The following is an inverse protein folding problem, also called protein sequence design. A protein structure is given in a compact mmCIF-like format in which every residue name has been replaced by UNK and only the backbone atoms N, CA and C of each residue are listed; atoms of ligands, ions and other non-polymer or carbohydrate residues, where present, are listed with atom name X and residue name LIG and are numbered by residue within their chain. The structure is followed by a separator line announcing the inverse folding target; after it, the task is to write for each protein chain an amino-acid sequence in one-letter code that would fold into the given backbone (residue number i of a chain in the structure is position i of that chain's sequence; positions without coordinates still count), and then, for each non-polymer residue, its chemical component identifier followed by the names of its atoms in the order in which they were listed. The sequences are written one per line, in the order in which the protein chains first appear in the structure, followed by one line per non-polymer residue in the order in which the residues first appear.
data_IF_306159138082
#
_entry.id   IF_306159138082
#
_cell.length_a   1.000
_cell.length_b   1.000
_cell.length_c   1.000
_cell.angle_alpha   90.00
_cell.angle_beta   90.00
_cell.angle_gamma   90.00
#
_symmetry.space_group_name_H-M   'P 1'
#
loop_
_entity.id
_entity.type
_entity.pdbx_description
1 polymer ?
#
# COMPACT_ATOMS: atom_id res chain seq x y z
N UNK A 1 6.93 -26.31 -4.70
CA UNK A 1 6.37 -25.43 -3.78
C UNK A 1 5.27 -24.03 -5.33
N UNK A 2 3.66 -24.35 -5.32
CA UNK A 2 2.98 -23.67 -5.65
C UNK A 2 3.07 -21.83 -5.88
N UNK A 3 3.03 -21.15 -6.49
CA UNK A 3 3.44 -19.58 -6.87
C UNK A 3 2.26 -19.22 -6.01
N UNK A 4 1.02 -19.57 -5.57
CA UNK A 4 0.39 -19.05 -4.83
C UNK A 4 0.37 -18.70 -3.77
N UNK A 5 1.36 -20.04 -2.63
CA UNK A 5 1.62 -20.05 -1.70
C UNK A 5 2.71 -19.27 -1.71
N UNK A 6 3.89 -18.65 -2.34
CA UNK A 6 4.53 -17.61 -2.40
C UNK A 6 4.61 -16.27 -2.41
N UNK A 7 3.39 -16.19 -2.97
CA UNK A 7 2.47 -14.91 -3.32
C UNK A 7 2.12 -14.54 -1.90
N UNK A 8 1.73 -15.27 -1.12
CA UNK A 8 0.82 -15.35 0.17
C UNK A 8 1.34 -15.11 1.55
N UNK A 9 2.47 -15.75 1.07
CA UNK A 9 3.84 -15.63 2.40
C UNK A 9 4.51 -13.86 2.15
N UNK A 10 5.04 -13.65 0.54
CA UNK A 10 4.94 -12.31 0.37
C UNK A 10 3.83 -11.07 1.28
N UNK A 11 2.99 -11.67 0.77
CA UNK A 11 2.09 -10.40 1.22
C UNK A 11 1.95 -10.46 2.80
N UNK A 12 1.83 -11.64 3.89
CA UNK A 12 2.00 -11.20 5.09
C UNK A 12 3.27 -10.54 5.44
N UNK A 13 4.64 -10.90 4.93
CA UNK A 13 5.51 -10.08 5.18
C UNK A 13 5.58 -8.52 5.10
N UNK A 14 5.31 -8.60 3.82
CA UNK A 14 4.61 -7.29 3.52
C UNK A 14 3.91 -6.31 4.36
N UNK A 15 2.75 -6.91 5.02
CA UNK A 15 1.87 -5.99 5.99
C UNK A 15 2.36 -6.07 7.00
N UNK A 16 2.92 -7.23 7.59
CA UNK A 16 4.28 -6.51 8.49
C UNK A 16 5.02 -5.70 8.97
N UNK A 17 5.73 -5.29 7.48
CA UNK A 17 6.47 -4.28 6.98
C UNK A 17 5.64 -2.76 7.24
N UNK A 18 5.02 -2.90 6.24
CA UNK A 18 3.67 -1.84 6.50
C UNK A 18 3.04 -1.47 7.59
N UNK A 19 2.91 -2.07 8.55
CA UNK A 19 2.78 -1.70 9.78
C UNK A 19 3.45 -1.26 10.94
N UNK A 20 4.85 -1.65 10.71
CA UNK A 20 5.98 -0.74 11.19
C UNK A 20 6.05 0.54 10.71
N UNK A 21 5.95 0.57 9.25
CA UNK A 21 5.86 2.24 8.93
C UNK A 21 4.77 3.07 9.14
N UNK A 22 3.33 2.39 9.48
CA UNK A 22 2.51 3.48 9.36
C UNK A 22 2.06 3.60 10.95
N UNK A 23 2.62 3.03 12.13
CA UNK A 23 3.21 3.15 13.48
C UNK A 23 4.19 4.01 13.67
N UNK A 24 5.27 3.90 12.65
CA UNK A 24 6.41 5.25 12.51
C UNK A 24 5.93 6.44 12.37
N UNK A 25 4.81 6.35 11.02
CA UNK A 25 4.47 7.68 10.69
C UNK A 25 3.69 8.57 11.75
N UNK A 26 2.59 7.74 12.16
CA UNK A 26 1.96 8.38 13.49
C UNK A 26 2.80 8.68 14.65
N UNK A 27 3.97 7.88 14.85
CA UNK A 27 4.32 8.30 16.23
C UNK A 27 5.34 9.81 16.00
N UNK A 28 5.97 9.81 14.90
CA UNK A 28 6.76 11.17 14.06
C UNK A 28 6.13 12.43 14.11
N UNK A 29 4.90 12.14 13.85
CA UNK A 29 3.72 13.37 13.89
C UNK A 29 3.32 13.44 15.13
N UNK A 30 2.82 12.49 15.96
CA UNK A 30 2.92 12.67 17.32
C UNK A 30 3.72 13.70 17.89
N UNK A 31 5.30 13.69 17.69
CA UNK A 31 6.32 14.46 17.96
C UNK A 31 6.26 15.55 17.69
N UNK A 32 5.88 15.85 16.22
CA UNK A 32 5.88 17.25 15.82
C UNK A 32 4.96 18.27 16.48
N UNK A 33 3.74 17.52 16.55
CA UNK A 33 3.12 18.33 16.98
C UNK A 33 2.90 18.72 18.46
N UNK A 34 3.79 17.59 19.37
CA UNK A 34 4.26 18.04 20.74
C UNK A 34 5.57 19.29 20.90
N UNK A 35 5.97 19.09 19.63
CA UNK A 35 8.05 19.89 19.40
C UNK A 35 7.95 21.20 18.89
N UNK A 36 6.82 20.93 17.99
CA UNK A 36 6.96 21.98 16.51
C UNK A 36 7.74 22.03 15.94
N UNK A 37 8.90 20.99 15.89
CA UNK A 37 10.12 20.79 15.42
C UNK A 37 9.98 19.84 14.40
N UNK A 38 9.98 21.06 12.69
CA UNK A 38 9.86 20.61 11.41
C UNK A 38 11.04 19.45 11.07
N UNK A 39 12.07 18.86 11.77
CA UNK A 39 12.83 17.70 11.96
C UNK A 39 11.73 16.00 12.03
N UNK A 40 10.64 16.16 12.12
CA UNK A 40 9.81 15.29 12.16
C UNK A 40 9.22 14.68 10.99
N UNK A 41 9.08 16.36 10.05
CA UNK A 41 8.00 16.16 9.25
C UNK A 41 8.71 15.18 8.00
N UNK A 42 10.00 15.88 7.66
CA UNK A 42 10.98 14.62 6.67
C UNK A 42 10.62 12.77 7.09
N UNK A 43 10.20 12.83 8.23
CA UNK A 43 10.25 10.88 8.61
C UNK A 43 9.26 10.69 8.33
N UNK A 44 8.06 11.99 8.75
CA UNK A 44 6.70 11.61 8.27
C UNK A 44 6.30 11.40 6.33
N UNK A 45 6.91 12.32 6.27
CA UNK A 45 7.33 12.21 4.58
C UNK A 45 7.75 10.78 4.14
N UNK A 46 8.78 10.51 4.96
CA UNK A 46 9.31 9.43 4.18
C UNK A 46 8.31 8.48 4.41
N UNK A 47 7.98 7.71 5.75
CA UNK A 47 7.00 6.97 5.78
C UNK A 47 5.40 6.93 5.44
N UNK A 48 4.88 7.92 4.99
CA UNK A 48 4.59 8.02 4.20
C UNK A 48 4.19 7.53 2.35
N UNK A 49 5.42 8.35 2.18
CA UNK A 49 6.08 7.55 0.62
C UNK A 49 6.15 5.72 0.82
N UNK A 50 7.40 4.99 1.84
CA UNK A 50 7.62 4.22 1.99
C UNK A 50 5.82 3.38 2.42
N UNK A 51 5.06 3.51 3.01
CA UNK A 51 3.48 2.80 3.13
C UNK A 51 2.79 2.45 1.58
N UNK A 52 2.89 4.02 0.72
CA UNK A 52 2.85 3.44 -0.64
C UNK A 52 3.29 2.46 -1.28
N UNK A 53 4.98 3.28 -1.22
CA UNK A 53 5.50 2.06 -2.19
C UNK A 53 5.80 0.50 -1.82
N UNK A 54 5.42 0.23 -0.44
CA UNK A 54 5.42 -1.33 -0.20
C UNK A 54 3.67 -1.86 -0.60
N UNK A 55 2.87 -1.21 -0.69
CA UNK A 55 1.71 -1.60 -1.19
C UNK A 55 2.19 -1.92 -3.09
N UNK A 56 2.33 -0.91 -3.62
CA UNK A 56 2.55 -1.09 -5.11
C UNK A 56 3.69 -2.55 -5.28
N UNK A 57 4.67 -2.77 -4.71
CA UNK A 57 5.21 -3.83 -4.31
C UNK A 57 4.31 -4.99 -4.26
N UNK A 58 3.51 -5.04 -2.96
CA UNK A 58 2.52 -5.98 -2.61
C UNK A 58 1.49 -6.47 -4.39
N UNK A 59 0.88 -5.63 -4.80
CA UNK A 59 0.16 -5.26 -5.98
C UNK A 59 1.19 -5.78 -7.31
N UNK A 60 2.01 -5.54 -7.27
CA UNK A 60 2.77 -6.01 -8.39
C UNK A 60 3.53 -7.42 -8.63
N UNK A 61 3.67 -7.58 -7.51
CA UNK A 61 3.74 -9.22 -7.30
C UNK A 61 2.60 -9.63 -7.56
N UNK A 62 1.28 -9.54 -6.83
CA UNK A 62 0.18 -10.23 -7.55
C UNK A 62 -0.18 -10.58 -9.48
N UNK A 63 0.01 -8.75 -9.73
CA UNK A 63 0.29 -8.81 -10.85
C UNK A 63 1.20 -9.46 -11.83
N UNK A 64 2.65 -9.65 -11.56
CA UNK A 64 3.26 -10.51 -12.62
C UNK A 64 2.68 -11.98 -12.07
N UNK A 65 2.80 -12.39 -10.88
CA UNK A 65 2.70 -13.99 -10.75
C UNK A 65 1.47 -14.51 -10.59
N UNK A 66 0.44 -13.81 -10.82
CA UNK A 66 -0.88 -14.10 -10.77
C UNK A 66 -1.93 -13.99 -11.90
N UNK A 67 -1.59 -12.64 -12.34
CA UNK A 67 -2.08 -12.11 -13.66
C UNK A 67 -1.48 -12.17 -14.66
N UNK A 68 -0.36 -12.54 -14.77
CA UNK A 68 0.77 -12.59 -15.64
C UNK A 68 1.09 -11.43 -16.35
N UNK A 69 0.67 -10.21 -15.57
CA UNK A 69 0.26 -9.11 -16.62
C UNK A 69 0.63 -7.80 -15.43
N UNK A 70 1.81 -6.96 -15.77
CA UNK A 70 2.16 -5.89 -14.74
C UNK A 70 1.73 -4.54 -15.93
N UNK A 71 0.59 -3.73 -15.42
CA UNK A 71 0.76 -2.76 -16.07
C UNK A 71 1.94 -1.76 -16.10
N UNK A 72 2.52 -1.03 -17.68
CA UNK A 72 3.01 -0.17 -18.09
C UNK A 72 2.69 1.13 -18.39
N UNK A 73 4.04 1.98 -18.91
CA UNK A 73 4.05 3.27 -19.02
C UNK A 73 3.55 4.27 -17.96
N UNK A 74 3.77 5.58 -18.19
CA UNK A 74 3.59 6.66 -17.35
C UNK A 74 2.67 6.78 -16.00
N UNK A 75 1.21 6.01 -16.28
CA UNK A 75 -0.04 6.09 -15.63
C UNK A 75 0.16 4.33 -14.84
N UNK A 76 1.19 3.80 -15.25
CA UNK A 76 0.92 2.54 -14.47
C UNK A 76 0.71 2.41 -12.74
N UNK A 77 1.02 2.96 -12.42
CA UNK A 77 0.53 3.20 -10.51
C UNK A 77 -0.71 3.31 -10.73
N UNK A 78 -1.69 4.17 -11.38
CA UNK A 78 -3.09 4.10 -10.92
C UNK A 78 -3.71 3.12 -11.95
N UNK A 79 -3.23 2.23 -12.82
CA UNK A 79 -3.66 1.02 -13.48
C UNK A 79 -3.92 0.09 -12.67
N UNK A 80 -2.37 -0.04 -12.01
CA UNK A 80 -2.23 -1.24 -10.87
C UNK A 80 -3.66 -0.96 -9.79
N UNK A 81 -3.69 0.12 -9.38
CA UNK A 81 -4.87 -0.29 -8.30
C UNK A 81 -5.92 -0.42 -8.85
N UNK A 82 -6.41 -0.22 -10.22
CA UNK A 82 -7.82 -0.62 -11.05
C UNK A 82 -7.76 -1.63 -11.26
N UNK A 83 -6.71 -2.46 -11.74
CA UNK A 83 -6.36 -3.95 -12.11
C UNK A 83 -6.71 -4.65 -10.52
N UNK A 84 -5.70 -4.24 -9.07
CA UNK A 84 -6.50 -4.70 -8.46
C UNK A 84 -7.79 -5.02 -7.49
N UNK A 85 -8.24 -3.45 -7.66
CA UNK A 85 -9.48 -3.66 -7.17
C UNK A 85 -10.56 -4.22 -8.62
N UNK A 86 -10.86 -5.19 -9.10
CA UNK A 86 -11.18 -5.89 -10.60
C UNK A 86 -11.20 -7.58 -10.02
N UNK A 87 -12.36 -7.99 -10.15
CA UNK A 87 -12.03 -9.48 -9.78
C UNK A 87 -11.58 -9.32 -12.02
N UNK A 88 -11.03 -10.88 -11.76
CA UNK A 88 -10.21 -11.08 -13.14
C UNK A 88 -11.14 -12.63 -12.89
N UNK A 89 -12.19 -12.84 -14.00
CA UNK A 89 -13.00 -13.87 -14.52
C UNK A 89 -12.32 -15.08 -14.60
N UNK A 90 -12.39 -16.30 -13.47
CA UNK A 90 -11.89 -17.74 -13.76
C UNK A 90 -10.71 -18.08 -12.85
N UNK A 91 -10.08 -16.21 -12.53
CA UNK A 91 -8.43 -16.23 -11.86
C UNK A 91 -8.90 -15.93 -10.74
N UNK A 92 -8.99 -15.19 -10.32
CA UNK A 92 -9.03 -14.49 -8.78
C UNK A 92 -10.49 -13.64 -8.51
N UNK A 93 -10.18 -12.93 -7.17
CA UNK A 93 -11.36 -12.17 -6.94
C UNK A 93 -10.53 -10.49 -6.86
N UNK A 94 -11.40 -9.54 -6.79
CA UNK A 94 -10.78 -8.27 -6.35
C UNK A 94 -9.94 -8.81 -4.82
N UNK A 95 -8.48 -8.11 -5.21
CA UNK A 95 -7.59 -8.38 -4.09
C UNK A 95 -8.10 -7.08 -3.17
N UNK A 96 -8.30 -5.97 -3.76
CA UNK A 96 -8.72 -4.94 -2.65
C UNK A 96 -9.86 -4.19 -3.04
N UNK A 97 -10.35 -4.08 -2.01
CA UNK A 97 -12.31 -3.62 -1.69
C UNK A 97 -12.17 -2.15 -2.70
N UNK A 98 -13.34 -1.38 -2.98
CA UNK A 98 -13.02 0.09 -3.31
C UNK A 98 -13.12 0.97 -1.90
N UNK A 99 -13.11 0.66 -1.07
CA UNK A 99 -12.82 1.90 0.12
C UNK A 99 -11.21 1.51 0.15
N UNK A 100 -10.65 0.76 -0.10
CA UNK A 100 -8.99 0.82 0.28
C UNK A 100 -8.42 1.24 -1.44
N UNK A 101 -9.21 1.41 -2.30
CA UNK A 101 -8.77 1.84 -3.79
C UNK A 101 -9.52 3.56 -3.29
N UNK A 102 -9.97 3.58 -2.76
CA UNK A 102 -10.35 5.20 -2.57
C UNK A 102 -9.07 6.06 -1.48
N UNK A 103 -8.84 5.00 -0.69
CA UNK A 103 -8.41 6.12 0.24
C UNK A 103 -6.24 5.66 -0.09
N UNK A 104 -6.17 4.77 -1.28
CA UNK A 104 -5.10 4.62 -1.68
C UNK A 104 -4.35 5.60 -2.69
N UNK A 105 -5.82 5.85 -3.14
CA UNK A 105 -5.46 7.44 -4.46
C UNK A 105 -4.85 8.60 -3.92
N UNK A 106 -5.41 8.81 -2.45
CA UNK A 106 -4.52 9.55 -1.85
C UNK A 106 -2.77 10.19 -1.90
N UNK A 107 -2.49 8.36 -1.41
CA UNK A 107 -1.06 8.38 -0.93
C UNK A 107 -0.11 7.71 -2.09
N UNK A 108 -0.93 7.38 -2.86
CA UNK A 108 -0.61 7.10 -4.91
C UNK A 108 -0.50 8.94 -4.92
N UNK A 109 -1.13 10.11 -5.19
CA UNK A 109 -0.83 11.54 -5.36
C UNK A 109 0.70 11.90 -4.86
N UNK A 110 0.13 11.44 -3.28
CA UNK A 110 1.37 12.27 -2.28
C UNK A 110 3.22 11.82 -2.87
N UNK A 111 2.83 10.34 -3.33
CA UNK A 111 4.48 10.07 -4.11
C UNK A 111 5.41 10.19 -4.87
N UNK A 112 4.16 11.72 -5.42
CA UNK A 112 4.88 12.27 -6.50
C UNK A 112 5.35 13.61 -6.19
N UNK A 113 4.80 14.28 -4.78
CA UNK A 113 5.24 15.01 -4.00
C UNK A 113 6.63 15.03 -3.46
N UNK A 114 6.57 13.38 -2.48
CA UNK A 114 8.29 13.53 -2.07
C UNK A 114 9.17 13.45 -3.04
N UNK A 115 9.04 12.80 -4.15
CA UNK A 115 9.97 12.74 -5.28
C UNK A 115 10.28 14.34 -6.20
N UNK A 116 9.68 15.69 -5.59
CA UNK A 116 9.44 16.64 -6.74
C UNK A 116 9.76 17.83 -5.58
N UNK A 117 9.44 17.51 -4.48
CA UNK A 117 9.82 18.44 -3.14
C UNK A 117 11.04 18.16 -3.18
N UNK A 118 11.77 18.88 -2.96
CA UNK A 118 13.32 18.84 -2.16
C UNK A 118 12.82 19.25 -1.34
N UNK A 119 12.98 18.84 0.13
CA UNK A 119 12.11 18.58 1.45
C UNK A 119 12.49 20.01 2.41
N UNK A 120 12.34 21.58 1.58
CA UNK A 120 12.02 22.72 1.90
C UNK A 120 10.22 23.18 1.70
N UNK A 121 9.56 22.01 1.01
CA UNK A 121 8.26 22.83 1.12
C UNK A 121 7.27 21.61 1.16
N UNK A 122 7.44 21.12 2.31
CA UNK A 122 6.66 20.24 2.99
C UNK A 122 5.43 20.91 3.52
N UNK A 123 4.12 20.52 3.49
CA UNK A 123 3.07 21.65 3.90
C UNK A 123 2.55 20.60 4.91
N UNK A 124 3.23 20.99 6.23
CA UNK A 124 2.08 20.11 7.39
C UNK A 124 0.83 19.98 7.38
N UNK A 125 0.00 20.94 6.67
CA UNK A 125 -1.64 20.36 7.09
C UNK A 125 -2.07 19.04 6.17
N UNK A 126 -0.83 18.97 4.60
CA UNK A 126 -0.55 18.01 3.93
C UNK A 126 -0.35 16.37 4.96
N UNK A 127 0.77 16.34 5.38
CA UNK A 127 0.77 15.60 6.17
C UNK A 127 0.44 14.84 7.43
N UNK A 128 -0.44 15.96 8.11
CA UNK A 128 -1.57 15.79 8.78
C UNK A 128 -2.58 15.10 8.38
N UNK A 129 -3.48 15.61 7.44
CA UNK A 129 -4.33 14.50 6.47
C UNK A 129 -3.91 13.75 6.46
N UNK A 130 -3.05 13.44 5.49
CA UNK A 130 -2.32 11.97 4.90
C UNK A 130 -2.13 10.92 6.49
N UNK A 131 -1.48 11.77 7.43
CA UNK A 131 -1.11 10.69 8.64
C UNK A 131 -2.38 10.30 9.57
N UNK A 132 -3.56 11.06 9.75
CA UNK A 132 -5.06 10.80 10.37
C UNK A 132 -5.87 9.75 9.75
N UNK A 133 -5.46 9.85 8.08
CA UNK A 133 -5.95 8.70 7.40
C UNK A 133 -5.39 7.78 7.65
N UNK A 134 -4.32 7.56 7.84
CA UNK A 134 -3.28 6.40 7.25
C UNK A 134 -3.92 5.12 8.08
N UNK A 135 -3.95 5.07 9.48
CA UNK A 135 -4.50 3.78 10.45
C UNK A 135 -5.57 2.95 9.35
N UNK A 136 -6.37 3.73 9.10
CA UNK A 136 -7.62 3.77 8.59
C UNK A 136 -7.72 2.77 7.22
N UNK A 137 -6.74 3.47 6.42
CA UNK A 137 -6.35 3.28 5.19
C UNK A 137 -5.50 1.94 5.24
N UNK A 138 -5.13 1.55 6.09
CA UNK A 138 -4.01 0.35 6.54
C UNK A 138 -4.59 -0.99 6.61
N UNK A 139 -5.75 -0.28 7.83
CA UNK A 139 -6.49 -1.74 8.20
C UNK A 139 -7.52 -2.32 7.44
N UNK A 140 -7.81 -1.37 6.23
CA UNK A 140 -8.92 -1.83 5.01
C UNK A 140 -8.24 -2.12 4.70
N UNK A 141 -6.77 -2.04 4.22
CA UNK A 141 -6.19 -2.92 2.87
C UNK A 141 -5.87 -4.64 3.74
N UNK A 142 -5.62 -4.32 4.83
CA UNK A 142 -4.78 -5.33 5.60
C UNK A 142 -5.94 -6.38 5.22
N UNK A 143 -7.36 -6.15 5.94
CA UNK A 143 -8.78 -6.96 5.68
C UNK A 143 -8.74 -7.76 4.06
N UNK A 144 -8.39 -6.39 3.29
CA UNK A 144 -8.55 -7.13 2.04
C UNK A 144 -7.57 -7.71 1.22
N UNK A 145 -6.22 -7.88 2.08
CA UNK A 145 -5.22 -8.40 1.29
C UNK A 145 -5.15 -9.93 2.36
N UNK A 146 -5.24 -10.05 3.56
CA UNK A 146 -5.76 -11.37 4.23
C UNK A 146 -6.98 -11.79 3.75
N UNK A 147 -7.76 -11.52 3.36
CA UNK A 147 -8.87 -12.16 2.81
C UNK A 147 -8.37 -12.87 1.15
N UNK A 148 -7.66 -11.97 0.52
CA UNK A 148 -6.82 -12.47 -0.71
C UNK A 148 -6.41 -13.48 -0.62
N UNK A 149 -5.19 -13.34 0.56
CA UNK A 149 -4.11 -14.46 0.71
C UNK A 149 -4.64 -15.42 1.15
N UNK A 150 -5.91 -15.49 2.22
CA UNK A 150 -6.46 -16.98 2.04
C UNK A 150 -7.27 -17.31 0.74
N UNK A 151 -7.51 -16.76 0.07
CA UNK A 151 -8.26 -17.38 -1.57
C UNK A 151 -6.97 -17.74 -1.95
N UNK A 152 -5.68 -17.62 -1.53
CA UNK A 152 -4.29 -17.99 -2.73
C UNK A 152 -4.11 -19.28 -1.71
N UNK A 153 -4.08 -19.67 -0.80
CA UNK A 153 -4.19 -20.82 0.41
C UNK A 153 -5.66 -22.02 -0.31
N UNK A 154 -7.01 -21.47 -0.85
CA UNK A 154 -7.26 -22.40 -1.08
C UNK A 154 -7.49 -23.38 -2.10
N UNK A 155 -6.87 -22.06 -3.10
CA UNK A 155 -6.61 -22.58 -4.81
C UNK A 155 -5.80 -23.44 -4.85
N UNK A 156 -4.48 -23.33 -3.77
CA UNK A 156 -3.31 -24.10 -4.41
C UNK A 156 -4.05 -25.27 -3.10
N UNK A 157 -4.32 -25.72 -2.53
CA UNK A 157 -4.79 -27.10 -1.44
C UNK A 157 -6.39 -27.86 -2.26
N UNK A 158 -6.87 -26.95 -3.30
CA UNK A 158 -7.64 -27.61 -4.41
C UNK A 158 -6.69 -28.01 -6.11
N UNK A 159 -5.88 -27.51 -6.07
CA UNK A 159 -4.64 -28.15 -7.12
C UNK A 159 -3.95 -29.30 -7.03
N UNK A 160 -3.92 -30.14 -5.46
CA UNK A 160 -3.55 -31.31 -5.17
C UNK A 160 -4.10 -32.23 -4.92
#
# INVERSE_FOLDING_TARGET
MSHYVVVAARIEEELADLERVVTRAESLWAKYEQSGDDGFLDGVALNLHGFYAGIERIFEEIARTIDTSAPSGSDWHRSLILQMSAPVVGLRPAAISRTSRFCLDEYRGFRHVVRNIYTFNLRPTRLQELTVGLRGCYTALQHDLSEFRAFLQQVDRGTE
#
